data_IF_839675506681
#
_entry.id   IF_839675506681
#
_cell.length_a   1.000
_cell.length_b   1.000
_cell.length_c   1.000
_cell.angle_alpha   90.00
_cell.angle_beta   90.00
_cell.angle_gamma   90.00
#
_symmetry.space_group_name_H-M   'P 1'
#
loop_
_entity.id
_entity.type
_entity.pdbx_description
1 polymer ?
#
# COMPACT_ATOMS: atom_id res chain seq x y z
N UNK A 1 -3.93 14.36 -12.87
CA UNK A 1 -3.24 12.84 -11.96
C UNK A 1 -2.23 11.82 -13.46
N UNK A 2 -1.58 11.45 -12.46
CA UNK A 2 -0.65 10.37 -13.33
C UNK A 2 -0.31 9.50 -12.31
N UNK A 3 -0.78 7.74 -13.36
CA UNK A 3 -0.40 6.92 -13.03
C UNK A 3 0.88 6.58 -13.53
N UNK A 4 1.58 5.46 -12.57
CA UNK A 4 3.23 5.08 -13.32
C UNK A 4 3.73 4.08 -12.23
N UNK A 5 4.76 3.70 -13.12
CA UNK A 5 5.21 2.41 -12.22
C UNK A 5 5.78 2.68 -10.83
N UNK A 6 5.69 2.09 -10.03
CA UNK A 6 6.40 2.46 -8.62
C UNK A 6 8.04 1.95 -8.92
N UNK A 7 8.73 3.28 -8.36
CA UNK A 7 10.26 3.09 -7.60
C UNK A 7 10.53 2.80 -6.38
N UNK A 8 11.90 2.60 -5.83
CA UNK A 8 11.79 2.59 -4.60
C UNK A 8 11.91 3.47 -3.80
N UNK A 9 11.63 4.60 -4.37
CA UNK A 9 11.39 6.06 -3.71
C UNK A 9 10.01 6.15 -3.25
N UNK A 10 8.67 5.81 -3.73
CA UNK A 10 8.12 5.85 -2.99
C UNK A 10 7.31 4.74 -2.41
N UNK A 11 8.00 4.14 -1.31
CA UNK A 11 7.92 2.74 -0.84
C UNK A 11 7.58 3.07 0.74
N UNK A 12 8.36 4.66 1.25
CA UNK A 12 7.89 5.15 2.01
C UNK A 12 6.23 5.57 2.25
N UNK A 13 6.45 6.56 0.94
CA UNK A 13 4.78 7.05 1.01
C UNK A 13 3.73 6.05 0.69
N UNK A 14 4.10 4.87 -0.10
CA UNK A 14 3.08 3.76 0.15
C UNK A 14 2.87 3.01 1.66
N UNK A 15 3.95 2.82 2.21
CA UNK A 15 3.57 2.15 3.71
C UNK A 15 2.86 3.10 4.11
N UNK A 16 3.01 4.87 4.33
CA UNK A 16 2.31 5.73 5.10
C UNK A 16 0.68 5.34 4.88
N UNK A 17 0.25 5.55 3.14
CA UNK A 17 -1.11 5.35 2.68
C UNK A 17 -1.55 4.31 3.36
N UNK A 18 -1.14 3.45 3.06
CA UNK A 18 -1.22 1.89 3.33
C UNK A 18 -1.60 1.79 5.06
N UNK A 19 -0.96 2.39 5.64
CA UNK A 19 -0.89 2.74 7.19
C UNK A 19 -2.53 3.01 7.45
N UNK A 20 -2.72 4.35 6.79
CA UNK A 20 -3.56 5.00 6.94
C UNK A 20 -5.20 4.75 6.50
N UNK A 21 -4.82 3.92 5.18
CA UNK A 21 -6.05 3.59 4.57
C UNK A 21 -6.63 2.00 6.04
N UNK A 22 -5.91 1.12 5.41
CA UNK A 22 -6.47 0.03 6.07
C UNK A 22 -6.70 0.41 7.80
N UNK A 23 -5.91 1.19 8.27
CA UNK A 23 -7.00 2.23 9.65
C UNK A 23 -7.79 2.50 10.00
N UNK A 24 -8.35 3.59 8.84
CA UNK A 24 -9.21 4.17 8.10
C UNK A 24 -10.46 2.93 8.08
N UNK A 25 -10.43 2.16 7.17
CA UNK A 25 -11.22 0.99 6.91
C UNK A 25 -11.33 -0.08 8.35
N UNK A 26 -10.53 -0.35 8.81
CA UNK A 26 -10.50 -0.91 10.22
C UNK A 26 -11.88 -0.27 10.92
N UNK A 27 -11.30 0.91 11.45
CA UNK A 27 -12.06 1.65 12.21
C UNK A 27 -13.54 1.91 11.66
N UNK A 28 -14.06 2.11 10.24
CA UNK A 28 -15.25 1.50 10.31
C UNK A 28 -16.30 0.32 9.86
N UNK A 29 -15.32 -0.93 9.45
CA UNK A 29 -15.57 -1.87 9.38
C UNK A 29 -15.37 -2.61 10.59
N UNK A 30 -14.82 -2.51 11.64
CA UNK A 30 -14.26 -3.90 12.19
C UNK A 30 -15.62 -3.83 13.04
N UNK A 31 -15.49 -5.90 13.38
CA UNK A 31 -16.52 -6.41 14.40
C UNK A 31 -16.01 -5.63 15.50
N UNK A 32 -17.72 -5.95 16.48
CA UNK A 32 -17.54 -5.21 17.82
C UNK A 32 -16.66 -5.71 18.41
N UNK A 33 -16.37 -7.37 18.62
CA UNK A 33 -15.72 -8.09 19.63
C UNK A 33 -14.29 -8.02 19.08
N UNK A 34 -14.05 -7.32 18.06
CA UNK A 34 -12.34 -7.59 17.66
C UNK A 34 -11.63 -6.42 18.48
N UNK A 35 -10.06 -6.57 18.50
CA UNK A 35 -9.67 -5.68 18.85
C UNK A 35 -9.50 -4.68 18.44
N UNK A 36 -9.38 -3.51 19.32
CA UNK A 36 -9.16 -1.84 18.67
C UNK A 36 -8.42 -1.69 17.45
N UNK A 37 -8.68 -0.82 16.70
CA UNK A 37 -7.63 -0.91 15.43
C UNK A 37 -6.63 -0.10 15.74
N UNK A 38 -5.65 -0.07 15.37
CA UNK A 38 -4.27 0.75 16.17
C UNK A 38 -3.73 1.18 14.54
N UNK A 39 -3.12 2.65 14.51
CA UNK A 39 -2.16 2.82 13.33
C UNK A 39 -1.26 1.44 13.33
N UNK A 40 -0.18 1.48 12.09
CA UNK A 40 0.60 0.52 11.86
C UNK A 40 1.91 1.17 13.06
N UNK A 41 2.52 0.39 13.91
CA UNK A 41 3.69 0.64 14.77
C UNK A 41 4.83 1.14 14.12
N UNK A 42 5.85 2.08 14.48
CA UNK A 42 7.20 1.41 13.92
C UNK A 42 7.98 0.26 13.35
N UNK A 43 7.94 -0.59 14.16
CA UNK A 43 8.61 -1.70 14.49
C UNK A 43 7.77 -2.25 13.61
N UNK A 44 6.78 -2.61 12.64
CA UNK A 44 6.07 -3.24 11.70
C UNK A 44 6.01 -2.27 10.57
N UNK A 45 6.22 -1.00 10.16
CA UNK A 45 6.29 -0.54 8.93
C UNK A 45 8.48 -0.85 8.49
N UNK A 46 9.16 -1.31 9.41
CA UNK A 46 10.15 -1.75 8.35
C UNK A 46 10.27 -2.94 7.92
N UNK A 47 9.51 -3.71 8.37
CA UNK A 47 9.23 -5.31 7.66
C UNK A 47 7.92 -5.66 6.23
N UNK A 48 7.37 -4.05 6.74
CA UNK A 48 6.33 -3.93 5.57
C UNK A 48 7.08 -3.35 4.17
N UNK A 49 8.02 -2.13 4.56
CA UNK A 49 8.90 -1.48 3.39
C UNK A 49 9.67 -2.77 3.08
N UNK A 50 10.48 -3.35 3.69
CA UNK A 50 10.69 -4.19 3.11
C UNK A 50 10.10 -5.72 2.58
N UNK A 51 9.09 -5.86 2.23
CA UNK A 51 7.94 -6.91 1.40
C UNK A 51 7.60 -5.89 0.49
N UNK A 52 7.24 -4.60 0.42
CA UNK A 52 6.82 -3.90 -0.73
C UNK A 52 8.34 -3.71 -2.06
N UNK A 53 9.35 -3.45 -1.47
CA UNK A 53 10.63 -3.09 -2.02
C UNK A 53 11.05 -4.48 -2.55
N UNK A 54 11.02 -5.36 -2.12
CA UNK A 54 10.93 -6.83 -2.85
C UNK A 54 9.96 -6.89 -4.19
N UNK A 55 8.64 -6.49 -3.84
CA UNK A 55 7.66 -6.30 -5.20
C UNK A 55 8.20 -5.87 -6.01
N UNK A 56 8.75 -4.54 -5.80
CA UNK A 56 9.33 -3.24 -6.86
C UNK A 56 10.49 -3.96 -7.86
N UNK A 57 11.30 -4.81 -6.98
CA UNK A 57 12.55 -5.08 -7.49
C UNK A 57 12.23 -6.29 -8.34
N UNK A 58 11.49 -7.62 -7.95
CA UNK A 58 11.15 -8.75 -8.33
C UNK A 58 9.58 -8.60 -9.06
N UNK A 59 9.03 -7.87 -9.19
CA UNK A 59 7.45 -7.89 -9.62
C UNK A 59 7.32 -6.45 -10.39
N UNK A 60 7.96 -5.65 -10.53
CA UNK A 60 7.36 -4.36 -10.91
C UNK A 60 6.30 -4.08 -11.42
N UNK A 61 6.33 -4.85 -12.95
CA UNK A 61 5.24 -4.97 -13.59
C UNK A 61 4.10 -4.22 -12.94
N UNK A 62 3.58 -5.35 -11.69
CA UNK A 62 2.85 -5.28 -10.96
C UNK A 62 2.46 -4.25 -9.58
N UNK A 63 3.33 -3.02 -9.99
CA UNK A 63 3.66 -2.34 -8.60
C UNK A 63 3.56 -1.05 -9.65
N UNK A 64 1.98 -0.12 -9.40
CA UNK A 64 1.77 1.22 -9.32
C UNK A 64 1.29 2.35 -8.36
N UNK A 65 1.70 3.32 -9.03
CA UNK A 65 1.23 4.26 -7.98
C UNK A 65 0.93 5.42 -8.79
N UNK A 66 -0.27 6.30 -8.04
CA UNK A 66 -1.19 7.31 -8.33
C UNK A 66 -0.18 8.36 -7.84
N UNK A 67 -0.67 9.90 -8.79
CA UNK A 67 -0.02 11.00 -8.40
C UNK A 67 -0.87 12.08 -8.45
N UNK A 68 -1.14 13.16 -7.65
CA UNK A 68 -1.83 14.20 -7.98
C UNK A 68 -0.59 15.43 -7.68
N UNK A 69 -0.71 16.45 -8.41
CA UNK A 69 0.24 17.45 -8.12
C UNK A 69 1.80 16.96 -7.85
N UNK A 70 1.75 15.94 -8.06
CA UNK A 70 3.58 15.54 -7.72
C UNK A 70 3.59 14.62 -6.25
N UNK A 71 2.25 14.37 -5.65
CA UNK A 71 2.22 13.22 -4.70
C UNK A 71 1.52 12.47 -4.95
N UNK A 72 2.09 11.27 -4.42
CA UNK A 72 1.19 9.97 -4.05
C UNK A 72 0.26 9.81 -3.12
N UNK A 73 -1.00 9.33 -3.85
CA UNK A 73 -1.83 8.94 -3.20
C UNK A 73 -2.83 8.40 -3.34
N UNK A 74 -2.42 6.87 -4.07
CA UNK A 74 -2.90 5.73 -4.39
C UNK A 74 -1.76 4.78 -4.68
N UNK A 75 -1.71 3.48 -4.40
CA UNK A 75 -0.92 2.34 -5.27
C UNK A 75 -1.60 1.19 -4.88
N UNK A 76 -1.15 0.59 -6.28
CA UNK A 76 -1.10 -1.35 -5.88
C UNK A 76 0.39 -1.76 -6.21
N UNK A 77 0.22 -3.05 -5.53
CA UNK A 77 1.21 -3.84 -5.34
C UNK A 77 0.63 -5.69 -6.15
N UNK A 78 1.41 -5.89 -6.73
CA UNK A 78 1.21 -7.47 -6.98
C UNK A 78 2.42 -8.40 -7.40
N UNK A 79 2.09 -9.46 -6.88
CA UNK A 79 3.02 -10.41 -7.28
C UNK A 79 3.03 -11.40 -8.92
N UNK A 80 3.56 -11.86 -9.26
CA UNK A 80 3.31 -12.50 -10.73
C UNK A 80 4.17 -13.58 -10.82
N UNK A 81 3.33 -14.85 -10.52
CA UNK A 81 3.84 -16.63 -10.45
C UNK A 81 3.17 -17.49 -11.75
N UNK A 82 3.84 -17.87 -12.18
CA UNK A 82 3.34 -18.60 -13.04
C UNK A 82 1.92 -18.18 -13.94
N UNK A 83 2.71 -16.70 -14.72
CA UNK A 83 1.43 -16.58 -15.76
C UNK A 83 -0.02 -15.67 -15.06
N UNK A 84 0.01 -15.98 -13.10
CA UNK A 84 -1.21 -15.73 -12.64
C UNK A 84 -0.48 -14.25 -11.66
N UNK A 85 -1.46 -13.55 -11.52
CA UNK A 85 -1.11 -12.08 -10.41
C UNK A 85 -1.82 -12.53 -9.04
N UNK A 86 -1.24 -12.24 -7.83
CA UNK A 86 -1.27 -12.13 -7.01
C UNK A 86 -1.44 -10.91 -6.31
N UNK A 87 -2.50 -10.25 -6.16
CA UNK A 87 -3.38 -8.65 -5.68
C UNK A 87 -2.38 -8.95 -3.85
N UNK A 88 -1.49 -7.94 -3.24
CA UNK A 88 -0.33 -7.99 -2.29
C UNK A 88 -1.10 -6.70 -1.55
N UNK A 89 -1.25 -5.55 -2.22
CA UNK A 89 -2.13 -4.49 -1.40
C UNK A 89 -2.82 -3.19 -2.91
N UNK A 90 -3.80 -3.04 -2.39
CA UNK A 90 -4.13 -1.92 -3.16
C UNK A 90 -4.70 -0.72 -1.78
N UNK A 91 -4.16 0.55 -1.94
CA UNK A 91 -4.73 1.33 -1.27
C UNK A 91 -4.73 3.17 -1.99
N UNK A 92 -5.74 3.13 -1.13
CA UNK A 92 -6.11 5.36 -1.66
C UNK A 92 -6.20 5.85 -0.95
N UNK A 93 -5.41 7.07 -0.39
CA UNK A 93 -5.76 8.01 1.24
C UNK A 93 -6.93 8.21 1.04
N UNK A 94 -7.46 8.06 2.63
CA UNK A 94 -8.76 8.55 2.81
C UNK A 94 -9.17 9.96 2.66
N UNK A 95 -10.44 10.08 1.86
CA UNK A 95 -10.82 11.25 1.33
C UNK A 95 -10.62 10.99 -0.23
N UNK A 96 -9.70 10.62 -0.49
CA UNK A 96 -9.39 10.70 -2.27
C UNK A 96 -9.50 9.43 -2.95
N UNK A 97 -10.57 8.02 -1.63
CA UNK A 97 -11.12 6.78 -2.34
C UNK A 97 -12.29 7.13 -3.55
#
# INVERSE_FOLDING_TARGET
>A
MLIRAMTHDDVAAVEQITSEAFYDLDVRTRPADWPTPEPRSPERSGPWRTRLAHLVTHDQPGCWVAEVAGTVVGAVAALRREGLWGLSTYAVRPGLQ
#
